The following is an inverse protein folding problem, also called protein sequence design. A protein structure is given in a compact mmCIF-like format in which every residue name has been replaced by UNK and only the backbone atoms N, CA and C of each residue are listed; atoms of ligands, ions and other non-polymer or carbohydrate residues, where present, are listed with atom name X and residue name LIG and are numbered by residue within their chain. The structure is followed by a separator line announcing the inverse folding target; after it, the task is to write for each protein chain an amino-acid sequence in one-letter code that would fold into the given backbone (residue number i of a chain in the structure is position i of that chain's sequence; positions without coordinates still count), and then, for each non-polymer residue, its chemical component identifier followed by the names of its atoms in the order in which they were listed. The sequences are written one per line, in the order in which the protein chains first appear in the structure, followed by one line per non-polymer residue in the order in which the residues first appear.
data_IF_165312618577
#
_entry.id   IF_165312618577
#
_cell.length_a   1.000
_cell.length_b   1.000
_cell.length_c   1.000
_cell.angle_alpha   90.00
_cell.angle_beta   90.00
_cell.angle_gamma   90.00
#
_symmetry.space_group_name_H-M   'P 1'
#
loop_
_entity.id
_entity.type
_entity.pdbx_description
1 polymer ?
#
# COMPACT_ATOMS: atom_id res chain seq x y z
N UNK A 1 28.54 33.29 1.20
CA UNK A 1 27.99 31.97 2.02
C UNK A 1 26.99 31.19 1.56
N UNK A 2 27.13 30.04 0.57
CA UNK A 2 26.30 30.19 -0.24
C UNK A 2 25.01 28.98 0.89
N UNK A 3 24.00 29.21 1.55
CA UNK A 3 22.74 28.91 1.64
C UNK A 3 22.03 28.20 0.54
N UNK A 4 22.49 26.56 0.63
CA UNK A 4 21.38 26.25 -0.33
C UNK A 4 20.41 25.54 0.56
N UNK A 5 19.59 26.29 0.75
CA UNK A 5 18.44 25.67 1.10
C UNK A 5 18.21 24.81 0.47
N UNK A 6 18.38 23.32 1.12
CA UNK A 6 17.23 21.79 0.21
C UNK A 6 15.91 22.21 -0.06
N UNK A 7 15.29 21.91 -0.99
CA UNK A 7 14.46 21.83 -1.34
C UNK A 7 13.95 21.35 0.01
N UNK A 8 13.27 21.51 0.66
CA UNK A 8 11.73 20.93 1.85
C UNK A 8 10.94 20.61 0.60
N UNK A 9 10.60 20.07 -0.25
CA UNK A 9 9.84 19.35 -0.40
C UNK A 9 9.14 18.40 0.02
N UNK A 10 7.73 18.61 0.61
CA UNK A 10 7.47 18.42 2.20
C UNK A 10 7.86 16.76 2.22
N UNK A 11 8.90 16.16 2.88
CA UNK A 11 8.72 14.51 3.66
C UNK A 11 7.64 14.64 4.21
N UNK A 12 6.34 14.47 3.50
CA UNK A 12 5.01 13.65 3.77
C UNK A 12 5.46 12.31 3.29
N UNK A 13 6.05 11.57 3.93
CA UNK A 13 6.13 10.03 3.77
C UNK A 13 4.59 9.90 3.06
N UNK A 14 4.45 9.98 2.25
CA UNK A 14 2.96 9.40 1.66
C UNK A 14 3.34 8.14 0.80
N UNK A 15 2.47 7.01 1.39
CA UNK A 15 2.35 5.80 0.21
C UNK A 15 2.13 5.99 -0.77
N UNK A 16 2.73 5.76 -2.28
CA UNK A 16 2.19 6.23 -3.37
C UNK A 16 1.08 5.10 -3.31
N UNK A 17 -0.15 4.89 -4.19
CA UNK A 17 -0.78 3.58 -4.32
C UNK A 17 -0.34 2.62 -5.52
N UNK A 18 0.30 2.92 -6.11
CA UNK A 18 1.55 1.94 -7.02
C UNK A 18 1.89 0.94 -6.23
N UNK A 19 2.77 1.51 -5.11
CA UNK A 19 3.68 0.80 -3.92
C UNK A 19 2.92 0.33 -3.12
N UNK A 20 1.60 0.62 -2.90
CA UNK A 20 0.51 -0.21 -1.71
C UNK A 20 0.06 -1.52 -2.72
N UNK A 21 -0.49 -0.93 -4.52
CA UNK A 21 -0.95 -2.18 -4.97
C UNK A 21 0.10 -3.27 -4.99
N UNK A 22 1.39 -3.06 -5.83
CA UNK A 22 2.20 -3.49 -5.61
C UNK A 22 2.58 -4.61 -4.80
N UNK A 23 2.68 -4.16 -3.05
CA UNK A 23 2.66 -4.96 -2.00
C UNK A 23 1.03 -5.96 -1.48
N UNK A 24 0.04 -5.35 -2.40
CA UNK A 24 -1.12 -6.37 -2.19
C UNK A 24 -0.67 -7.35 -3.13
N UNK A 25 -0.47 -7.06 -4.67
CA UNK A 25 0.01 -7.96 -5.44
C UNK A 25 0.96 -9.24 -4.91
N UNK A 26 2.48 -8.42 -4.62
CA UNK A 26 3.34 -9.59 -4.36
C UNK A 26 2.50 -10.11 -2.83
N UNK A 27 2.07 -10.04 -2.00
CA UNK A 27 1.47 -10.95 -1.11
C UNK A 27 0.46 -11.67 -1.42
N UNK A 28 -0.19 -11.47 -2.01
CA UNK A 28 -1.54 -12.63 -2.52
C UNK A 28 -0.68 -13.55 -3.49
N UNK A 29 0.01 -12.85 -4.53
CA UNK A 29 0.43 -13.70 -5.07
C UNK A 29 1.47 -14.53 -4.80
N UNK A 30 2.59 -14.22 -3.47
CA UNK A 30 3.15 -15.18 -2.39
C UNK A 30 2.40 -16.09 -1.92
N UNK A 31 1.15 -15.89 -1.52
CA UNK A 31 0.08 -16.74 -0.39
C UNK A 31 -0.44 -17.50 -1.68
N UNK A 32 -1.22 -17.13 -2.46
CA UNK A 32 -2.41 -18.19 -3.40
C UNK A 32 -1.98 -18.25 -4.68
N UNK A 33 -0.73 -17.86 -5.13
CA UNK A 33 -0.52 -17.65 -6.47
C UNK A 33 -0.70 -17.01 -7.45
N UNK A 34 -1.80 -16.07 -6.98
CA UNK A 34 -2.59 -15.43 -7.90
C UNK A 34 -2.27 -13.95 -8.31
N UNK A 35 -2.13 -13.34 -9.13
CA UNK A 35 -2.04 -11.69 -9.39
C UNK A 35 -3.05 -11.09 -9.66
N UNK A 36 -3.15 -10.48 -8.69
CA UNK A 36 -4.79 -9.51 -9.51
C UNK A 36 -4.10 -8.68 -10.31
N UNK A 37 -4.51 -7.98 -11.33
CA UNK A 37 -4.10 -7.16 -12.09
C UNK A 37 -5.78 -5.60 -11.72
N UNK A 38 -6.58 -6.27 -11.00
CA UNK A 38 -7.54 -5.00 -11.00
C UNK A 38 -7.76 -4.48 -9.61
N UNK A 39 -6.33 -3.94 -8.84
CA UNK A 39 -6.19 -3.43 -7.46
C UNK A 39 -6.60 -2.08 -7.78
N UNK A 40 -7.07 -1.36 -6.82
CA UNK A 40 -7.46 -0.47 -6.93
C UNK A 40 -7.47 -0.09 -5.07
N UNK A 41 -6.21 0.53 -5.11
CA UNK A 41 -6.36 1.20 -3.85
C UNK A 41 -6.32 2.81 -3.83
N UNK A 42 -6.45 3.09 -2.58
CA UNK A 42 -6.60 4.77 -2.65
C UNK A 42 -4.98 5.67 -2.63
N UNK A 43 -5.42 6.94 -3.13
CA UNK A 43 -4.08 7.53 -2.94
C UNK A 43 -3.90 8.32 -1.88
N UNK A 44 -2.73 8.88 -1.69
CA UNK A 44 -2.28 9.70 -0.61
C UNK A 44 -2.63 9.19 0.94
N UNK A 45 -2.39 7.53 1.07
CA UNK A 45 -2.14 7.33 2.05
C UNK A 45 -0.70 7.57 3.25
N UNK A 46 -1.03 8.00 3.97
CA UNK A 46 -0.37 8.70 4.83
C UNK A 46 0.93 7.42 5.26
N UNK A 47 2.49 7.47 4.88
CA UNK A 47 3.05 6.18 5.32
C UNK A 47 3.20 6.51 7.08
N UNK A 48 2.23 6.28 8.07
CA UNK A 48 2.22 6.52 9.57
C UNK A 48 1.61 4.92 10.24
N UNK A 49 2.81 4.76 11.06
CA UNK A 49 2.17 3.62 11.92
C UNK A 49 0.83 3.77 12.07
N UNK A 50 0.09 3.17 12.40
CA UNK A 50 -1.81 2.95 12.31
C UNK A 50 -2.62 3.61 11.45
N UNK A 51 -1.78 3.78 10.17
CA UNK A 51 -2.68 3.99 9.30
C UNK A 51 -3.62 3.02 9.02
N UNK A 52 -4.43 3.19 8.34
CA UNK A 52 -6.00 2.19 8.20
C UNK A 52 -6.06 2.36 6.39
N UNK A 53 -5.96 1.46 5.73
CA UNK A 53 -6.84 1.84 4.45
C UNK A 53 -7.25 0.56 3.46
N UNK A 54 -8.46 0.88 2.53
CA UNK A 54 -9.20 -0.90 1.92
C UNK A 54 -8.51 -0.49 0.77
N UNK A 55 -7.94 -1.47 -0.19
CA UNK A 55 -7.64 -1.64 -1.26
C UNK A 55 -8.77 -2.75 -2.24
N UNK A 56 -9.31 -2.93 -3.03
CA UNK A 56 -10.19 -3.36 -3.74
C UNK A 56 -9.60 -4.41 -5.32
N UNK A 57 -10.14 -5.66 -5.14
CA UNK A 57 -9.36 -6.15 -5.74
C UNK A 57 -10.79 -7.49 -6.18
N UNK A 58 -10.46 -8.06 -7.73
CA UNK A 58 -11.09 -9.62 -7.85
C UNK A 58 -10.33 -10.26 -8.18
N UNK A 59 -10.62 -11.55 -7.09
CA UNK A 59 -10.07 -12.66 -6.65
C UNK A 59 -9.77 -13.90 -8.00
N UNK A 60 -8.99 -15.00 -7.74
CA UNK A 60 -8.97 -15.69 -8.57
C UNK A 60 -10.44 -16.41 -9.29
N UNK A 61 -12.15 -16.33 -8.12
CA UNK A 61 -12.63 -17.00 -8.34
C UNK A 61 -13.54 -15.73 -9.27
N UNK A 62 -13.68 -14.33 -9.70
CA UNK A 62 -13.98 -13.69 -10.11
C UNK A 62 -14.69 -12.98 -9.35
N UNK A 63 -14.75 -12.91 -8.03
CA UNK A 63 -15.35 -12.68 -6.54
C UNK A 63 -14.63 -11.34 -6.55
N UNK A 64 -15.41 -10.27 -5.89
CA UNK A 64 -14.48 -8.90 -6.15
C UNK A 64 -14.04 -9.15 -3.91
N UNK A 65 -13.20 -8.82 -3.93
CA UNK A 65 -12.49 -9.10 -2.26
C UNK A 65 -11.80 -7.39 -1.88
N UNK A 66 -11.67 -7.19 -0.64
CA UNK A 66 -11.51 -6.34 0.11
C UNK A 66 -10.06 -6.33 1.02
N UNK A 67 -8.87 -5.93 0.34
CA UNK A 67 -8.16 -6.07 1.13
C UNK A 67 -7.69 -4.84 2.14
N UNK A 68 -8.17 -5.16 3.54
CA UNK A 68 -7.72 -4.05 4.50
C UNK A 68 -6.43 -4.16 4.72
N UNK A 69 -5.24 -3.06 4.36
CA UNK A 69 -4.74 -3.06 4.53
C UNK A 69 -4.00 -1.78 5.75
N UNK A 70 -3.06 -1.68 6.79
CA UNK A 70 -2.81 -1.33 7.90
C UNK A 70 -1.25 -1.35 8.33
N UNK A 71 -0.67 -0.04 8.35
CA UNK A 71 0.74 0.34 8.10
C UNK A 71 0.72 -0.12 9.76
N UNK A 72 2.05 -1.06 10.03
CA UNK A 72 2.12 -1.59 11.26
C UNK A 72 3.38 -1.10 11.16
N UNK A 73 4.76 -0.84 10.65
CA UNK A 73 6.28 -0.29 10.94
C UNK A 73 6.24 0.66 9.41
N UNK A 74 6.75 1.80 10.19
CA UNK A 74 7.89 2.59 8.51
C UNK A 74 9.32 2.92 9.33
N UNK A 75 9.99 2.22 8.26
CA UNK A 75 11.57 2.56 8.64
C UNK A 75 12.19 3.09 7.27
N UNK A 76 12.53 4.34 7.39
CA UNK A 76 12.48 5.00 6.56
C UNK A 76 11.91 5.14 5.46
N UNK A 77 12.03 4.87 4.05
CA UNK A 77 11.53 4.27 3.13
C UNK A 77 10.78 2.97 2.73
N UNK A 78 11.25 2.11 3.61
CA UNK A 78 10.60 0.86 3.88
C UNK A 78 9.23 0.98 4.79
N UNK A 79 7.50 0.43 4.65
CA UNK A 79 6.71 0.50 5.30
C UNK A 79 6.62 -0.92 5.10
N UNK A 80 6.37 -1.53 6.48
CA UNK A 80 5.52 -2.63 6.89
C UNK A 80 3.95 -2.36 6.37
N UNK A 81 3.45 -3.34 5.84
CA UNK A 81 1.90 -3.23 5.83
C UNK A 81 1.47 -4.91 6.39
N UNK A 82 0.52 -4.99 7.20
CA UNK A 82 -0.51 -6.13 7.53
C UNK A 82 -1.76 -5.85 6.57
N UNK A 83 -1.64 -7.10 6.04
CA UNK A 83 -2.71 -7.25 4.66
C UNK A 83 -3.58 -8.16 4.97
N UNK A 84 -4.68 -7.91 5.63
CA UNK A 84 -6.34 -8.63 5.25
C UNK A 84 -6.79 -8.58 4.30
N UNK A 85 -6.88 -9.38 3.43
CA UNK A 85 -7.95 -9.69 2.45
C UNK A 85 -9.69 -10.43 2.60
N UNK A 86 -10.66 -10.47 2.56
CA UNK A 86 -11.83 -10.76 2.88
C UNK A 86 -12.89 -10.64 1.73
N UNK A 87 -13.92 -11.44 1.28
CA UNK A 87 -14.87 -11.21 0.44
C UNK A 87 -15.57 -10.23 0.61
N UNK A 88 -15.71 -9.12 0.13
CA UNK A 88 -16.73 -8.35 -0.27
C UNK A 88 -18.11 -8.77 -0.44
#
# INVERSE_FOLDING_TARGET
MVSLQLAGCGTKSTVKPDGAAQSVVDVVSSQTGFHPADVSCPSGIEAKVGQEFDCHFTGPEGKRYTAHMRVTKVEGEQVVFDVKSRPS
#
